data_IF_906301868731
#
_entry.id   IF_906301868731
#
_cell.length_a   1.000
_cell.length_b   1.000
_cell.length_c   1.000
_cell.angle_alpha   90.00
_cell.angle_beta   90.00
_cell.angle_gamma   90.00
#
_symmetry.space_group_name_H-M   'P 1'
#
loop_
_entity.id
_entity.type
_entity.pdbx_description
1 polymer ?
#
# COMPACT_ATOMS: atom_id res chain seq x y z
N UNK A 1 -20.02 -9.45 -12.46
CA UNK A 1 -20.66 -8.72 -11.77
C UNK A 1 -19.29 -7.97 -10.14
N UNK A 2 -19.40 -9.16 -9.62
CA UNK A 2 -18.17 -8.69 -8.21
C UNK A 2 -16.82 -9.01 -8.93
N UNK A 3 -16.57 -10.08 -9.67
CA UNK A 3 -14.93 -10.37 -10.41
C UNK A 3 -14.43 -9.11 -10.74
N UNK A 4 -15.31 -8.50 -11.81
CA UNK A 4 -15.25 -7.42 -12.75
C UNK A 4 -13.95 -6.25 -11.73
N UNK A 5 -14.93 -5.95 -10.81
CA UNK A 5 -15.00 -4.79 -9.94
C UNK A 5 -13.44 -5.18 -9.40
N UNK A 6 -13.12 -5.97 -8.77
CA UNK A 6 -11.88 -6.42 -8.51
C UNK A 6 -10.46 -6.99 -9.34
N UNK A 7 -11.07 -7.23 -10.66
CA UNK A 7 -10.17 -7.08 -11.83
C UNK A 7 -9.55 -5.65 -11.69
N UNK A 8 -10.92 -4.81 -12.20
CA UNK A 8 -10.53 -3.32 -12.74
C UNK A 8 -9.81 -2.54 -11.65
N UNK A 9 -10.32 -2.67 -10.30
CA UNK A 9 -8.87 -2.42 -8.85
C UNK A 9 -7.71 -2.71 -9.00
N UNK A 10 -7.32 -4.35 -9.53
CA UNK A 10 -5.95 -5.22 -9.71
C UNK A 10 -5.70 -4.13 -10.68
N UNK A 11 -6.13 -4.07 -11.62
CA UNK A 11 -5.26 -3.53 -12.95
C UNK A 11 -5.06 -1.96 -12.71
N UNK A 12 -5.57 -1.61 -11.84
CA UNK A 12 -5.28 -0.19 -11.47
C UNK A 12 -4.47 0.16 -10.15
N UNK A 13 -4.05 -1.25 -9.88
CA UNK A 13 -2.69 -1.37 -8.75
C UNK A 13 -1.84 -1.28 -9.11
N UNK A 14 -1.54 -2.45 -10.35
CA UNK A 14 -0.81 -2.81 -11.56
C UNK A 14 -0.16 -1.59 -12.28
N UNK A 15 -0.80 -0.96 -12.89
CA UNK A 15 -0.80 0.41 -13.25
C UNK A 15 0.72 1.30 -12.87
N UNK A 16 0.62 0.96 -11.24
CA UNK A 16 1.24 2.44 -10.16
C UNK A 16 3.01 1.75 -10.76
N UNK A 17 3.49 2.60 -10.90
CA UNK A 17 5.23 2.63 -11.07
C UNK A 17 5.70 1.93 -9.45
N UNK A 18 6.94 1.65 -9.37
CA UNK A 18 7.58 1.38 -8.29
C UNK A 18 7.47 2.43 -7.07
N UNK A 19 6.84 2.17 -5.78
CA UNK A 19 6.78 2.90 -4.97
C UNK A 19 7.53 4.05 -4.12
N UNK A 20 8.84 3.56 -4.77
CA UNK A 20 10.29 4.63 -5.18
C UNK A 20 9.90 5.83 -5.89
N UNK A 21 9.77 5.27 -7.05
CA UNK A 21 9.42 6.28 -8.34
C UNK A 21 7.99 6.86 -8.18
N UNK A 22 7.25 7.09 -7.45
CA UNK A 22 6.11 8.02 -7.27
C UNK A 22 6.42 9.08 -5.98
N UNK A 23 5.60 10.10 -6.44
CA UNK A 23 5.44 11.33 -5.95
C UNK A 23 4.61 11.14 -4.83
N UNK A 24 4.44 11.83 -3.79
CA UNK A 24 3.77 11.54 -2.14
C UNK A 24 1.80 12.11 -3.01
N UNK A 25 1.99 12.47 -4.01
CA UNK A 25 0.39 12.15 -4.38
C UNK A 25 0.16 11.11 -4.84
N UNK A 26 1.14 10.77 -6.02
CA UNK A 26 0.77 9.03 -6.56
C UNK A 26 0.34 7.89 -5.37
N UNK A 27 2.09 8.08 -4.28
CA UNK A 27 1.41 7.37 -2.98
C UNK A 27 0.38 7.32 -2.48
N UNK A 28 -0.15 8.52 -2.38
CA UNK A 28 -1.56 8.81 -2.08
C UNK A 28 -2.49 8.09 -2.32
N UNK A 29 -2.72 8.18 -3.93
CA UNK A 29 -3.22 7.23 -4.45
C UNK A 29 -3.12 6.05 -4.65
N UNK A 30 -2.31 5.31 -4.58
CA UNK A 30 -1.96 4.18 -4.36
C UNK A 30 -2.60 3.71 -3.14
N UNK A 31 -2.36 4.13 -1.79
CA UNK A 31 -2.96 3.78 -0.87
C UNK A 31 -4.49 3.73 -0.91
N UNK A 32 -5.06 4.91 -1.12
CA UNK A 32 -6.71 4.52 -1.48
C UNK A 32 -6.99 3.40 -2.67
N UNK A 33 -6.14 2.69 -3.24
CA UNK A 33 -6.54 1.47 -4.38
C UNK A 33 -6.13 0.45 -3.13
N UNK A 34 -5.23 0.61 -2.89
CA UNK A 34 -4.54 -0.47 -2.07
C UNK A 34 -5.99 -0.82 -0.77
N UNK A 35 -6.09 0.16 0.21
CA UNK A 35 -7.19 -0.13 0.89
C UNK A 35 -8.67 -0.35 0.09
N UNK A 36 -9.01 0.43 -0.46
CA UNK A 36 -10.30 -0.14 -1.59
C UNK A 36 -10.45 -1.64 -2.06
N UNK A 37 -9.07 -2.15 -2.51
CA UNK A 37 -9.21 -3.73 -2.71
C UNK A 37 -9.25 -4.56 -1.66
N UNK A 38 -8.75 -4.14 -0.48
CA UNK A 38 -8.72 -4.97 0.68
C UNK A 38 -9.91 -5.13 0.89
N UNK A 39 -11.10 -4.05 0.97
CA UNK A 39 -12.28 -3.90 1.62
C UNK A 39 -13.42 -4.68 0.80
N UNK A 40 -12.55 -4.79 -0.58
CA UNK A 40 -13.77 -5.48 -1.63
C UNK A 40 -13.14 -7.23 -1.61
N UNK A 41 -11.88 -7.53 -1.16
CA UNK A 41 -11.82 -8.72 -0.85
C UNK A 41 -12.09 -9.24 0.28
N UNK A 42 -12.20 -8.06 1.74
CA UNK A 42 -12.86 -8.67 2.83
C UNK A 42 -14.12 -8.95 2.53
N UNK A 43 -14.98 -8.37 2.05
CA UNK A 43 -16.40 -8.50 1.88
C UNK A 43 -16.40 -9.30 0.95
N UNK A 44 -15.98 -9.92 0.17
CA UNK A 44 -16.55 -10.78 -0.91
C UNK A 44 -16.05 -12.03 -1.09
N UNK A 45 -14.37 -12.00 0.23
CA UNK A 45 -13.54 -13.56 0.24
C UNK A 45 -14.89 -14.86 0.96
N UNK A 46 -15.72 -14.08 1.38
CA UNK A 46 -16.63 -15.07 2.28
C UNK A 46 -17.98 -15.68 1.36
N UNK A 47 -17.64 -14.81 0.02
CA UNK A 47 -18.79 -15.71 -1.19
C UNK A 47 -18.09 -16.41 -2.20
N UNK A 48 -16.80 -16.64 -1.87
CA UNK A 48 -16.34 -17.46 -2.83
C UNK A 48 -16.28 -18.97 -2.01
N UNK A 49 -16.85 -19.99 -2.71
CA UNK A 49 -16.33 -21.27 -1.61
C UNK A 49 -15.11 -21.69 -1.59
N UNK A 50 -14.57 -22.32 -0.56
CA UNK A 50 -13.44 -23.25 -0.95
C UNK A 50 -12.32 -22.90 0.42
N UNK A 51 -11.54 -23.51 0.78
CA UNK A 51 -10.62 -22.96 1.93
C UNK A 51 -9.46 -22.66 0.94
N UNK A 52 -8.92 -23.17 0.03
CA UNK A 52 -7.81 -22.02 -0.47
C UNK A 52 -8.03 -20.70 -0.89
N UNK A 53 -9.53 -20.64 -1.55
CA UNK A 53 -9.86 -18.54 -1.95
C UNK A 53 -9.94 -18.44 -0.76
N UNK A 54 -10.23 -18.52 0.09
CA UNK A 54 -10.42 -17.76 1.74
C UNK A 54 -9.11 -17.47 2.12
N UNK A 55 -7.91 -18.45 1.90
CA UNK A 55 -6.51 -18.24 2.66
C UNK A 55 -5.87 -17.62 1.81
N UNK A 56 -5.95 -17.40 0.30
CA UNK A 56 -5.69 -16.56 -0.59
C UNK A 56 -5.94 -14.86 -0.41
N UNK A 57 -7.50 -15.30 -0.32
CA UNK A 57 -7.89 -13.74 0.57
C UNK A 57 -7.30 -13.29 1.64
N UNK A 58 -7.16 -14.09 2.91
CA UNK A 58 -6.68 -13.73 3.99
C UNK A 58 -4.58 -13.03 3.54
N UNK A 59 -3.91 -13.93 2.57
CA UNK A 59 -3.27 -13.23 2.58
C UNK A 59 -2.69 -12.27 1.69
N UNK A 60 -3.54 -12.23 0.69
CA UNK A 60 -3.76 -10.92 -0.32
C UNK A 60 -4.13 -9.85 0.82
N UNK A 61 -5.23 -9.59 1.70
CA UNK A 61 -5.38 -8.81 2.31
C UNK A 61 -3.99 -8.43 3.21
N UNK A 62 -3.46 -9.36 4.14
CA UNK A 62 -2.33 -9.14 4.89
C UNK A 62 -1.17 -8.06 3.99
N UNK A 63 -0.89 -9.40 2.75
CA UNK A 63 -0.26 -7.97 1.77
C UNK A 63 -0.63 -6.47 1.79
N UNK A 64 -1.88 -6.45 1.31
CA UNK A 64 -2.36 -5.45 1.27
C UNK A 64 -2.43 -4.05 2.32
N UNK A 65 -2.59 -4.47 3.84
CA UNK A 65 -2.64 -3.96 5.01
C UNK A 65 -0.94 -3.68 5.12
N UNK A 66 0.16 -4.33 5.11
CA UNK A 66 1.42 -4.01 4.88
C UNK A 66 1.83 -2.70 4.23
N UNK A 67 1.35 -3.33 3.18
CA UNK A 67 1.91 -1.94 1.47
C UNK A 67 0.84 -0.56 2.64
N UNK A 68 -0.37 -0.56 2.77
CA UNK A 68 -0.94 0.56 3.61
C UNK A 68 -0.21 0.96 4.48
N UNK A 69 0.11 0.65 5.45
CA UNK A 69 0.49 1.02 6.52
C UNK A 69 2.27 1.25 6.34
N UNK A 70 2.93 0.96 5.62
CA UNK A 70 4.39 1.90 5.07
C UNK A 70 3.95 2.95 3.87
N UNK A 71 3.47 2.75 3.79
CA UNK A 71 2.76 4.01 2.64
C UNK A 71 1.80 5.31 3.67
N UNK A 72 1.35 4.47 4.70
CA UNK A 72 0.88 5.71 5.78
C UNK A 72 2.31 6.54 6.91
N UNK A 73 3.13 5.13 6.96
CA UNK A 73 3.84 5.79 7.41
C UNK A 73 4.89 6.71 6.78
N UNK A 74 5.09 6.93 5.16
CA UNK A 74 5.40 7.46 4.24
C UNK A 74 4.86 9.22 4.35
N UNK A 75 3.81 8.85 4.68
CA UNK A 75 2.77 10.02 4.86
C UNK A 75 2.59 11.12 6.05
N UNK A 76 3.23 9.81 7.22
CA UNK A 76 3.92 10.72 8.38
C UNK A 76 4.63 11.84 8.36
N UNK A 77 6.10 10.98 7.42
CA UNK A 77 6.93 11.98 7.84
C UNK A 77 6.98 13.12 6.91
N UNK A 78 5.64 13.44 5.97
CA UNK A 78 5.77 14.47 4.92
C UNK A 78 4.90 15.55 5.87
N UNK A 79 3.89 14.89 6.29
CA UNK A 79 2.91 16.03 7.51
C UNK A 79 3.56 16.59 8.64
N UNK A 80 4.98 15.41 9.36
CA UNK A 80 5.46 16.26 10.19
C UNK A 80 6.46 17.22 10.18
N UNK A 81 7.28 16.87 8.14
CA UNK A 81 7.93 17.98 7.83
C UNK A 81 7.16 19.27 7.54
N UNK A 82 6.43 19.04 7.59
CA UNK A 82 5.05 19.84 6.92
C UNK A 82 4.97 21.22 8.27
N UNK A 83 4.95 20.27 9.33
CA UNK A 83 4.48 21.18 11.03
C UNK A 83 5.32 21.44 11.69
N UNK A 84 6.69 21.12 11.47
CA UNK A 84 7.79 21.24 11.84
C UNK A 84 8.52 22.87 11.49
N UNK A 85 8.37 22.85 9.72
CA UNK A 85 8.23 24.11 8.94
C UNK A 85 7.35 25.08 9.65
N UNK A 86 6.06 25.03 9.83
CA UNK A 86 5.09 25.66 10.33
C UNK A 86 5.65 26.16 11.54
N UNK A 87 5.91 25.67 12.59
CA UNK A 87 6.36 26.21 13.95
C UNK A 87 7.50 26.63 14.17
N UNK A 88 8.43 27.03 13.43
CA UNK A 88 9.69 27.20 13.40
C UNK A 88 10.75 26.49 14.20
N UNK A 89 10.60 25.53 14.42
CA UNK A 89 11.42 24.34 15.09
C UNK A 89 12.41 23.87 14.42
N UNK A 90 13.63 24.43 15.09
CA UNK A 90 15.11 24.47 14.71
C UNK A 90 15.32 22.08 14.39
N UNK A 91 14.95 22.13 13.23
CA UNK A 91 15.48 20.87 12.83
C UNK A 91 17.35 20.79 12.91
N UNK A 92 17.71 19.87 13.86
CA UNK A 92 19.14 19.67 13.61
C UNK A 92 19.52 18.83 12.75
N UNK A 93 21.08 18.82 12.20
CA UNK A 93 21.55 17.99 10.92
C UNK A 93 20.92 16.84 11.19
N UNK A 94 21.57 15.92 12.49
CA UNK A 94 21.23 14.61 12.78
C UNK A 94 19.96 14.05 12.54
N UNK A 95 18.97 14.84 12.87
CA UNK A 95 17.45 14.80 12.49
C UNK A 95 17.35 14.56 11.48
N UNK A 96 17.77 15.26 10.48
CA UNK A 96 17.54 14.97 9.06
C UNK A 96 17.96 14.09 8.46
N UNK A 97 19.00 13.94 8.76
CA UNK A 97 20.00 12.33 8.43
C UNK A 97 19.17 11.76 9.06
N UNK A 98 18.41 10.95 10.13
CA UNK A 98 17.74 10.13 10.53
C UNK A 98 16.81 10.05 9.74
N UNK A 99 15.70 10.83 9.65
CA UNK A 99 14.61 11.37 8.16
C UNK A 99 14.88 10.48 7.30
N UNK A 100 15.90 10.84 6.71
CA UNK A 100 16.85 10.73 5.00
C UNK A 100 16.53 8.70 5.16
N UNK A 101 17.47 7.90 5.95
CA UNK A 101 17.49 6.91 6.33
C UNK A 101 16.54 6.01 6.50
N UNK A 102 15.69 6.62 7.39
CA UNK A 102 14.36 5.90 8.06
C UNK A 102 13.66 5.98 6.41
N UNK A 103 13.22 7.19 6.02
CA UNK A 103 12.30 7.40 4.40
C UNK A 103 12.70 6.27 3.80
N UNK A 104 13.99 6.30 3.23
CA UNK A 104 14.91 5.29 2.31
C UNK A 104 14.21 4.14 2.53
N UNK A 105 14.58 3.66 3.93
CA UNK A 105 14.21 2.15 4.53
C UNK A 105 12.69 1.92 4.41
N UNK A 106 11.78 2.73 4.63
CA UNK A 106 10.10 2.79 4.27
C UNK A 106 9.92 3.18 2.88
N UNK A 107 10.28 3.35 2.15
CA UNK A 107 9.91 3.03 0.91
C UNK A 107 11.06 1.78 0.25
N UNK A 108 11.71 0.94 0.70
CA UNK A 108 12.23 -0.25 0.16
C UNK A 108 11.31 -1.36 0.85
N UNK A 109 10.76 -0.49 2.00
CA UNK A 109 9.76 -2.06 2.58
C UNK A 109 8.43 -2.10 1.64
N UNK A 110 7.97 -0.62 1.63
CA UNK A 110 6.87 -0.60 0.75
C UNK A 110 6.65 -1.09 -0.48
N UNK A 111 8.25 -1.18 -1.45
CA UNK A 111 8.16 -1.59 -2.71
C UNK A 111 8.32 -2.89 -2.85
N UNK A 112 8.67 -3.35 -1.66
CA UNK A 112 8.76 -5.16 -1.49
C UNK A 112 7.11 -5.39 -0.91
N UNK A 113 6.52 -4.78 0.05
CA UNK A 113 5.05 -5.01 0.04
C UNK A 113 4.29 -5.10 -1.26
N UNK A 114 4.19 -3.55 -2.46
CA UNK A 114 3.49 -3.82 -3.29
C UNK A 114 4.00 -4.96 -4.19
N UNK A 115 5.41 -5.27 -4.57
CA UNK A 115 5.69 -6.61 -5.21
C UNK A 115 5.07 -7.45 -4.42
N UNK A 116 5.18 -8.10 -3.38
CA UNK A 116 3.90 -8.94 -2.65
C UNK A 116 2.61 -9.73 -3.36
N UNK A 117 2.19 -8.00 -2.72
CA UNK A 117 0.98 -7.97 -3.53
C UNK A 117 0.36 -8.77 -5.07
N UNK A 118 1.31 -7.90 -6.42
CA UNK A 118 1.89 -8.08 -7.24
C UNK A 118 1.46 -9.66 -7.63
N UNK A 119 2.42 -10.16 -7.04
CA UNK A 119 2.89 -11.79 -7.24
C UNK A 119 1.93 -12.81 -6.84
N UNK A 120 0.79 -12.44 -5.81
CA UNK A 120 -0.65 -13.12 -5.72
C UNK A 120 -1.31 -13.31 -6.95
N UNK A 121 -1.46 -14.82 -7.08
CA UNK A 121 -2.55 -14.67 -8.32
C UNK A 121 -4.22 -13.89 -7.83
N UNK A 122 -4.89 -13.43 -8.80
CA UNK A 122 -6.00 -12.95 -8.47
C UNK A 122 -6.65 -14.02 -7.79
N UNK A 123 -7.62 -14.25 -7.04
CA UNK A 123 -8.35 -15.65 -6.32
C UNK A 123 -9.51 -15.77 -7.35
N UNK A 124 -10.14 -14.42 -7.60
CA UNK A 124 -11.41 -13.97 -8.48
C UNK A 124 -11.43 -14.58 -10.22
N UNK A 125 -9.63 -14.91 -10.11
CA UNK A 125 -9.97 -15.25 -11.56
C UNK A 125 -9.93 -16.50 -12.06
N UNK A 126 -10.09 -17.41 -11.00
CA UNK A 126 -9.74 -18.80 -11.59
C UNK A 126 -11.51 -19.64 -10.98
N UNK A 127 -12.08 -18.55 -11.16
CA UNK A 127 -13.73 -18.39 -10.77
C UNK A 127 -14.61 -18.42 -11.86
#
# INVERSE_FOLDING_TARGET
MVSDILTKRWKKLNEFAPVSHLSEQERHCLRIQAKTLRYACEFVGNAFPGAAHTEQCEHLSAHLGSLQDYLGKLNDVVSLRERLHTMNGDITPSAIIKGKASRRHLLKAAEIAQELVLRQKPFWQSF
#
